data_IF_037221615146
#
_entry.id   IF_037221615146
#
_cell.length_a   1.000
_cell.length_b   1.000
_cell.length_c   1.000
_cell.angle_alpha   90.00
_cell.angle_beta   90.00
_cell.angle_gamma   90.00
#
_symmetry.space_group_name_H-M   'P 1'
#
loop_
_entity.id
_entity.type
_entity.pdbx_description
1 polymer ?
#
# COMPACT_ATOMS: atom_id res chain seq x y z
N UNK A 1 24.21 8.48 -3.52
CA UNK A 1 23.10 7.22 -3.70
C UNK A 1 22.17 6.93 -3.44
N UNK A 2 20.77 7.55 -3.48
CA UNK A 2 19.45 6.94 -3.05
C UNK A 2 19.52 5.53 -3.88
N UNK A 3 19.31 4.11 -2.90
CA UNK A 3 19.21 3.25 -3.20
C UNK A 3 17.47 3.38 -3.27
N UNK A 4 17.21 3.34 -4.70
CA UNK A 4 15.83 3.21 -4.60
C UNK A 4 15.45 1.64 -4.42
N UNK A 5 14.71 1.95 -3.00
CA UNK A 5 14.59 0.45 -2.44
C UNK A 5 12.83 0.10 -3.80
N UNK A 6 12.82 -0.94 -3.92
CA UNK A 6 12.04 -1.29 -4.91
C UNK A 6 10.38 -1.73 -4.43
N UNK A 7 9.42 -0.51 -3.96
CA UNK A 7 8.90 -0.27 -3.69
C UNK A 7 7.50 -0.94 -4.19
N UNK A 8 6.74 -1.70 -3.50
CA UNK A 8 5.98 -2.28 -4.92
C UNK A 8 5.04 -2.00 -5.42
N UNK A 9 5.02 -1.62 -6.96
CA UNK A 9 3.82 -0.61 -7.47
C UNK A 9 2.45 -1.56 -7.34
N UNK A 10 1.40 -1.11 -6.78
CA UNK A 10 0.18 -1.62 -6.72
C UNK A 10 -0.10 -1.86 -8.48
N UNK A 11 -0.73 -3.08 -8.63
CA UNK A 11 -1.43 -3.51 -10.07
C UNK A 11 -2.35 -2.58 -10.34
N UNK A 12 -3.41 -2.35 -9.29
CA UNK A 12 -4.51 -1.74 -9.13
C UNK A 12 -4.46 0.40 -9.17
N UNK A 13 -5.61 0.34 -9.55
CA UNK A 13 -5.94 1.64 -9.05
C UNK A 13 -6.44 2.38 -7.59
N UNK A 14 -5.26 2.80 -7.09
CA UNK A 14 -5.62 3.20 -5.82
C UNK A 14 -6.68 4.60 -6.07
N UNK A 15 -7.14 4.80 -4.44
CA UNK A 15 -8.04 6.08 -4.36
C UNK A 15 -6.88 7.18 -3.93
N UNK A 16 -7.20 8.16 -3.98
CA UNK A 16 -6.49 9.11 -3.91
C UNK A 16 -6.04 9.08 -2.57
N UNK A 17 -6.85 9.00 -1.12
CA UNK A 17 -6.03 8.49 -0.30
C UNK A 17 -5.51 7.34 -0.26
N UNK A 18 -5.50 6.30 -0.90
CA UNK A 18 -4.18 5.34 -0.71
C UNK A 18 -3.36 5.53 -1.58
N UNK A 19 -3.19 6.52 -2.47
CA UNK A 19 -1.62 7.09 -3.56
C UNK A 19 -1.08 8.17 -2.15
N UNK A 20 -1.82 8.93 -1.50
CA UNK A 20 -1.26 9.86 -0.27
C UNK A 20 -0.61 8.67 0.63
N UNK A 21 -1.23 8.19 1.02
CA UNK A 21 -0.44 6.98 1.91
C UNK A 21 0.28 6.46 1.48
N UNK A 22 0.80 5.79 0.25
CA UNK A 22 1.49 4.57 -0.54
C UNK A 22 3.02 6.01 -0.29
N UNK A 23 2.57 7.46 -0.84
CA UNK A 23 3.63 8.03 -1.23
C UNK A 23 4.38 8.29 0.31
N UNK A 24 3.76 8.93 1.46
CA UNK A 24 4.09 8.81 2.84
C UNK A 24 4.87 7.78 3.34
N UNK A 25 4.63 6.51 2.99
CA UNK A 25 5.09 4.92 3.15
C UNK A 25 6.26 5.23 2.37
N UNK A 26 6.34 5.47 1.38
CA UNK A 26 7.53 5.37 0.56
C UNK A 26 8.80 6.53 1.05
N UNK A 27 8.06 7.55 1.08
CA UNK A 27 9.25 8.58 2.08
C UNK A 27 10.05 8.17 3.67
N UNK A 28 8.89 7.65 4.42
CA UNK A 28 9.18 7.05 5.45
C UNK A 28 10.60 5.95 5.04
N UNK A 29 10.19 5.23 4.24
CA UNK A 29 11.34 3.93 3.69
C UNK A 29 12.43 4.66 3.54
N UNK A 30 12.42 5.62 2.48
CA UNK A 30 13.71 6.59 2.08
C UNK A 30 14.25 7.25 3.45
N UNK A 31 13.67 7.40 4.49
CA UNK A 31 14.29 8.16 5.01
C UNK A 31 14.47 7.18 6.68
N UNK A 32 14.74 5.59 6.06
CA UNK A 32 14.12 5.06 7.12
C UNK A 32 15.81 4.89 7.07
N UNK A 33 16.83 4.99 8.82
CA UNK A 33 17.99 5.00 8.99
C UNK A 33 18.14 3.72 9.70
N UNK A 34 17.80 3.11 10.38
CA UNK A 34 17.93 1.90 11.04
C UNK A 34 16.87 0.73 10.42
N UNK A 35 17.58 -0.58 10.86
CA UNK A 35 16.91 -1.68 10.86
C UNK A 35 15.53 -1.88 10.93
N UNK A 36 15.44 -1.02 12.27
CA UNK A 36 14.04 -1.29 13.53
C UNK A 36 13.10 -0.98 12.41
N UNK A 37 13.53 0.36 11.99
CA UNK A 37 12.29 1.45 11.34
C UNK A 37 12.17 0.86 9.89
N UNK A 38 13.03 0.09 8.97
CA UNK A 38 12.78 -0.68 8.04
C UNK A 38 11.80 -1.99 8.28
N UNK A 39 11.96 -2.72 9.35
CA UNK A 39 11.10 -3.75 9.75
C UNK A 39 10.04 -3.18 10.21
N UNK A 40 9.54 -1.94 10.63
CA UNK A 40 8.35 -1.35 11.24
C UNK A 40 7.48 -1.20 9.78
N UNK A 41 8.30 -0.25 8.98
CA UNK A 41 7.82 0.29 7.69
C UNK A 41 7.53 -1.08 6.87
N UNK A 42 8.19 -1.72 6.66
CA UNK A 42 8.08 -3.30 5.99
C UNK A 42 6.88 -3.65 5.96
N UNK A 43 6.01 -3.76 7.48
CA UNK A 43 4.75 -4.17 8.11
C UNK A 43 3.88 -3.35 7.85
N UNK A 44 4.10 -2.52 7.77
CA UNK A 44 2.88 -1.24 7.14
C UNK A 44 2.80 -1.13 5.86
N UNK A 45 3.87 -1.43 5.09
CA UNK A 45 3.44 -1.65 3.63
C UNK A 45 2.25 -3.08 3.36
N UNK A 46 2.97 -3.88 4.10
CA UNK A 46 1.95 -5.45 3.94
C UNK A 46 1.06 -4.91 4.43
N UNK A 47 0.38 -4.45 5.76
CA UNK A 47 -0.80 -4.12 5.99
C UNK A 47 -1.64 -3.18 5.32
N UNK A 48 -0.60 -1.97 4.63
CA UNK A 48 -1.25 -1.04 3.67
C UNK A 48 -1.72 -2.39 2.00
N UNK A 49 -0.57 -2.87 1.61
CA UNK A 49 -1.20 -3.90 0.27
C UNK A 49 -2.30 -4.42 0.57
N UNK A 50 -2.54 -5.16 1.96
CA UNK A 50 -3.73 -6.19 2.61
C UNK A 50 -5.21 -5.45 2.58
N UNK A 51 -4.91 -3.94 3.23
CA UNK A 51 -6.31 -3.39 3.13
C UNK A 51 -6.50 -3.08 1.91
N UNK A 52 -5.91 -2.64 1.31
CA UNK A 52 -6.43 -2.20 -0.79
C UNK A 52 -6.67 -3.07 -1.16
N UNK A 53 -6.18 -4.57 -1.26
CA UNK A 53 -6.58 -5.75 -1.52
C UNK A 53 -7.89 -6.31 -1.17
N UNK A 54 -8.27 -6.15 0.23
CA UNK A 54 -9.63 -6.47 0.88
C UNK A 54 -11.03 -5.26 0.55
N UNK A 55 -10.54 -3.97 0.57
CA UNK A 55 -11.08 -3.14 -0.02
C UNK A 55 -11.66 -3.63 -1.89
N UNK A 56 -10.52 -3.78 -2.77
CA UNK A 56 -10.86 -3.85 -3.63
C UNK A 56 -11.74 -5.47 -3.77
N UNK A 57 -11.35 -6.51 -3.42
CA UNK A 57 -12.01 -7.74 -3.24
C UNK A 57 -13.49 -7.22 -3.06
N UNK A 58 -13.96 -6.54 -1.59
CA UNK A 58 -15.22 -6.08 -1.19
C UNK A 58 -15.85 -5.29 -2.72
N UNK A 59 -15.43 -4.46 -3.38
CA UNK A 59 -15.77 -3.72 -4.71
C UNK A 59 -15.87 -4.69 -5.43
N UNK A 60 -15.18 -5.68 -5.83
CA UNK A 60 -16.02 -6.78 -6.81
C UNK A 60 -16.84 -7.68 -6.34
N UNK A 61 -16.83 -8.19 -5.47
CA UNK A 61 -18.04 -8.66 -4.59
C UNK A 61 -18.88 -7.91 -5.09
N UNK A 62 -19.29 -6.61 -4.31
CA UNK A 62 -20.36 -5.66 -4.41
C UNK A 62 -20.59 -5.80 -6.08
N UNK A 63 -20.14 -5.53 -6.90
CA UNK A 63 -20.19 -4.97 -8.23
C UNK A 63 -20.86 -6.84 -8.72
N UNK A 64 -20.87 -7.98 -7.97
CA UNK A 64 -21.43 -9.06 -8.08
C UNK A 64 -22.60 -9.36 -7.73
N UNK A 65 -22.95 -8.56 -6.86
CA UNK A 65 -24.53 -8.40 -6.56
C UNK A 65 -25.50 -8.12 -7.68
N UNK A 66 -26.52 -8.72 -8.29
CA UNK A 66 -27.16 -8.47 -9.08
C UNK A 66 -28.46 -8.10 -8.72
N UNK A 67 -28.81 -6.92 -8.71
CA UNK A 67 -30.26 -5.84 -8.06
C UNK A 67 -30.99 -7.23 -7.67
N UNK A 68 -31.58 -6.91 -6.37
CA UNK A 68 -33.02 -8.52 -6.21
C UNK A 68 -33.86 -7.59 -5.92
#
# INVERSE_FOLDING_TARGET
MAKIIPFPEPEFALTDEEVIEYHQIKELLETASTFRHYRILKKRVAEFMARVEERRQQELNDSRRPYK
#
